data_IF_080088122202
#
_entry.id   IF_080088122202
#
_cell.length_a   1.000
_cell.length_b   1.000
_cell.length_c   1.000
_cell.angle_alpha   90.00
_cell.angle_beta   90.00
_cell.angle_gamma   90.00
#
_symmetry.space_group_name_H-M   'P 1'
#
loop_
_entity.id
_entity.type
_entity.pdbx_description
1 polymer ?
#
# COMPACT_ATOMS: atom_id res chain seq x y z
N UNK A 1 -41.31 12.30 15.50
CA UNK A 1 -40.16 12.87 14.81
C UNK A 1 -39.17 12.74 15.37
N UNK A 2 -39.33 11.98 16.73
CA UNK A 2 -37.95 11.26 17.90
C UNK A 2 -37.66 10.31 17.33
N UNK A 3 -38.88 9.26 17.39
CA UNK A 3 -38.86 7.41 16.96
C UNK A 3 -38.60 7.23 15.71
N UNK A 4 -38.42 7.90 15.02
CA UNK A 4 -37.95 8.07 13.23
C UNK A 4 -36.11 8.20 13.39
N UNK A 5 -35.99 9.33 14.10
CA UNK A 5 -34.19 9.21 14.14
C UNK A 5 -33.39 7.87 15.18
N UNK A 6 -34.38 7.46 15.86
CA UNK A 6 -33.51 6.39 16.49
C UNK A 6 -33.25 5.22 16.30
N UNK A 7 -33.72 4.65 15.02
CA UNK A 7 -33.26 3.78 14.03
C UNK A 7 -32.01 4.44 12.81
N UNK A 8 -32.28 5.61 12.97
CA UNK A 8 -30.89 6.03 11.90
C UNK A 8 -29.27 6.33 12.66
N UNK A 9 -29.28 6.51 13.71
CA UNK A 9 -28.18 6.65 14.63
C UNK A 9 -27.12 4.84 14.39
N UNK A 10 -27.24 4.09 14.67
CA UNK A 10 -26.89 2.68 14.39
C UNK A 10 -26.02 2.24 13.01
N UNK A 11 -27.23 3.05 12.16
CA UNK A 11 -27.02 2.97 11.17
C UNK A 11 -25.55 3.92 10.27
N UNK A 12 -25.84 5.29 10.50
CA UNK A 12 -24.80 6.16 10.37
C UNK A 12 -23.60 6.06 11.31
N UNK A 13 -23.54 5.12 12.45
CA UNK A 13 -22.49 4.53 13.43
C UNK A 13 -21.58 3.44 12.43
N UNK A 14 -22.67 2.45 11.82
CA UNK A 14 -21.78 1.26 10.67
C UNK A 14 -21.40 1.84 9.52
N UNK A 15 -21.49 3.23 8.78
CA UNK A 15 -21.27 3.71 7.50
C UNK A 15 -19.92 4.14 8.14
N UNK A 16 -20.07 5.03 9.29
CA UNK A 16 -19.07 5.76 9.87
C UNK A 16 -17.66 4.83 9.99
N UNK A 17 -17.92 3.43 10.67
CA UNK A 17 -16.69 2.84 11.26
C UNK A 17 -16.30 2.29 9.18
N UNK A 18 -17.08 1.99 8.55
CA UNK A 18 -16.93 1.20 7.31
C UNK A 18 -16.23 2.64 6.26
N UNK A 19 -16.10 3.55 6.64
CA UNK A 19 -15.82 4.89 6.06
C UNK A 19 -14.12 4.65 6.39
N UNK A 20 -14.03 4.52 7.35
CA UNK A 20 -12.63 4.69 8.43
C UNK A 20 -12.03 3.37 8.11
N UNK A 21 -12.71 2.39 7.93
CA UNK A 21 -11.56 1.47 7.61
C UNK A 21 -11.20 1.58 6.30
N UNK A 22 -12.12 1.95 5.03
CA UNK A 22 -11.85 1.80 3.64
C UNK A 22 -10.88 2.92 3.64
N UNK A 23 -10.49 3.88 4.54
CA UNK A 23 -9.29 5.04 4.78
C UNK A 23 -8.00 4.27 4.95
N UNK A 24 -7.92 3.55 6.03
CA UNK A 24 -7.01 3.35 6.63
C UNK A 24 -6.32 1.69 6.51
N UNK A 25 -7.29 0.85 5.06
CA UNK A 25 -7.16 -0.06 4.46
C UNK A 25 -6.52 0.05 2.89
N UNK A 26 -5.20 0.16 2.21
CA UNK A 26 -5.32 0.70 0.65
C UNK A 26 -6.08 -0.25 0.02
N UNK A 27 -7.08 -0.95 0.28
CA UNK A 27 -7.51 -1.95 -0.87
C UNK A 27 -7.19 -1.70 -2.10
N UNK A 28 -7.65 -0.40 -2.77
CA UNK A 28 -7.38 0.18 -3.98
C UNK A 28 -5.87 -0.30 -4.34
N UNK A 29 -4.68 0.00 -3.47
CA UNK A 29 -3.27 -0.22 -4.18
C UNK A 29 -2.88 -1.72 -3.79
N UNK A 30 -3.73 -2.84 -3.25
CA UNK A 30 -3.41 -3.89 -2.94
C UNK A 30 -3.99 -4.90 -3.74
N UNK A 31 -5.47 -4.20 -4.80
CA UNK A 31 -5.84 -4.34 -5.80
C UNK A 31 -4.86 -4.33 -7.19
N UNK A 32 -4.20 -3.40 -7.03
CA UNK A 32 -3.74 -2.70 -8.33
C UNK A 32 -2.03 -3.92 -8.35
N UNK A 33 -1.60 -3.89 -6.78
CA UNK A 33 -0.63 -5.16 -6.45
C UNK A 33 -0.76 -6.19 -7.47
N UNK A 34 -1.29 -6.65 -7.22
CA UNK A 34 -2.10 -8.58 -7.28
C UNK A 34 -2.11 -8.09 -9.03
N UNK A 35 -2.95 -6.98 -9.74
CA UNK A 35 -3.28 -7.05 -10.86
C UNK A 35 -2.17 -7.27 -11.59
N UNK A 36 -0.82 -6.20 -11.01
CA UNK A 36 0.65 -6.12 -11.19
C UNK A 36 1.28 -7.74 -11.22
N UNK A 37 0.74 -8.80 -10.83
CA UNK A 37 1.63 -10.04 -10.50
C UNK A 37 2.40 -9.78 -9.30
N UNK A 38 2.22 -8.57 -8.82
CA UNK A 38 3.19 -8.40 -7.15
C UNK A 38 2.32 -9.30 -6.19
N UNK A 39 2.81 -9.66 -5.27
CA UNK A 39 2.32 -10.94 -4.25
C UNK A 39 2.56 -9.98 -2.98
N UNK A 40 1.50 -8.47 -2.83
CA UNK A 40 1.95 -8.05 -1.32
C UNK A 40 0.50 -8.14 -0.43
N UNK A 41 0.73 -8.77 0.83
CA UNK A 41 -0.48 -8.89 1.90
C UNK A 41 -1.55 -7.66 2.16
N UNK A 42 -2.59 -8.01 2.14
CA UNK A 42 -3.23 -6.48 3.16
C UNK A 42 -2.92 -6.02 4.27
N UNK A 43 -2.34 -7.25 5.31
CA UNK A 43 -1.65 -6.93 6.36
C UNK A 43 -0.28 -6.09 6.44
N UNK A 44 0.38 -6.63 5.71
CA UNK A 44 1.67 -5.81 5.09
C UNK A 44 1.37 -4.35 4.36
N UNK A 45 0.45 -4.05 3.74
CA UNK A 45 0.56 -2.54 3.49
C UNK A 45 -0.44 -1.57 4.89
N UNK A 46 -1.23 -2.30 5.51
CA UNK A 46 -1.24 -1.58 7.02
C UNK A 46 0.26 -1.39 7.72
N UNK A 47 0.67 -2.75 7.98
CA UNK A 47 2.06 -2.46 8.36
C UNK A 47 3.25 -1.37 8.49
N UNK A 48 3.32 -1.06 6.55
CA UNK A 48 3.24 -0.32 6.22
C UNK A 48 3.25 0.98 6.93
N UNK A 49 2.16 1.29 6.65
CA UNK A 49 1.29 2.89 7.52
C UNK A 49 1.96 3.05 9.49
N UNK A 50 1.51 1.79 9.84
CA UNK A 50 2.35 1.80 11.50
C UNK A 50 3.28 2.21 11.21
N UNK A 51 4.27 1.39 10.49
CA UNK A 51 5.71 1.53 10.85
C UNK A 51 6.16 3.42 10.10
N UNK A 52 5.05 3.95 9.46
CA UNK A 52 5.54 5.01 8.94
C UNK A 52 5.72 4.99 7.45
N UNK A 53 5.77 3.85 7.02
CA UNK A 53 6.12 4.02 5.63
C UNK A 53 4.90 3.97 4.42
N UNK A 54 5.42 5.06 3.36
CA UNK A 54 3.81 5.26 2.73
C UNK A 54 3.84 3.92 2.07
N UNK A 55 3.00 3.42 2.05
CA UNK A 55 2.94 2.19 1.01
C UNK A 55 2.45 1.84 -0.52
N UNK A 56 1.99 3.27 -1.25
CA UNK A 56 2.16 3.69 -2.43
C UNK A 56 3.65 3.37 -3.12
N UNK A 57 4.59 4.54 -2.58
CA UNK A 57 5.97 4.55 -3.00
C UNK A 57 6.62 2.93 -2.83
N UNK A 58 6.58 2.19 -2.05
CA UNK A 58 7.22 0.87 -2.04
C UNK A 58 6.59 -0.01 -2.84
N UNK A 59 5.22 -0.13 -2.89
CA UNK A 59 4.22 -0.68 -3.81
C UNK A 59 4.73 -0.81 -5.10
N UNK A 60 4.75 0.72 -5.51
CA UNK A 60 5.01 1.04 -7.45
C UNK A 60 6.54 0.49 -7.47
N UNK A 61 7.40 0.86 -6.76
CA UNK A 61 8.36 0.78 -6.86
C UNK A 61 9.04 -0.82 -7.28
N UNK A 62 8.19 -1.81 -6.17
CA UNK A 62 8.52 -3.37 -6.30
C UNK A 62 7.77 -3.40 -7.58
N UNK A 63 6.63 -3.03 -8.04
CA UNK A 63 6.00 -3.03 -9.14
C UNK A 63 7.06 -3.21 -10.41
N UNK A 64 7.35 -1.86 -10.86
CA UNK A 64 8.52 -1.60 -11.92
C UNK A 64 9.49 -2.79 -11.92
N UNK A 65 10.37 -3.21 -10.21
CA UNK A 65 11.19 -4.42 -10.11
C UNK A 65 10.91 -5.45 -10.74
N UNK A 66 9.51 -6.10 -10.29
CA UNK A 66 8.90 -7.13 -10.17
C UNK A 66 8.61 -7.13 -12.12
N UNK A 67 8.65 -6.11 -12.54
CA UNK A 67 8.32 -6.46 -14.04
C UNK A 67 9.51 -6.13 -14.98
N UNK A 68 10.76 -5.72 -14.66
CA UNK A 68 11.74 -5.55 -14.99
C UNK A 68 12.30 -6.77 -14.49
N UNK A 69 12.07 -7.82 -14.15
CA UNK A 69 12.51 -9.10 -13.78
C UNK A 69 13.77 -8.96 -12.54
N UNK A 70 13.28 -8.19 -11.98
CA UNK A 70 14.20 -7.87 -10.75
C UNK A 70 13.70 -8.68 -9.54
N UNK A 71 14.61 -9.52 -8.73
CA UNK A 71 13.85 -9.93 -7.35
C UNK A 71 14.77 -8.85 -6.13
N UNK A 72 13.49 -8.12 -6.14
CA UNK A 72 13.42 -6.98 -4.99
C UNK A 72 13.05 -7.45 -3.63
N UNK A 73 13.15 -7.37 -2.70
CA UNK A 73 11.95 -7.49 -1.20
C UNK A 73 11.83 -5.76 -0.75
N UNK A 74 10.68 -6.57 -0.35
CA UNK A 74 9.75 -5.20 0.16
C UNK A 74 10.61 -4.89 1.56
N UNK A 75 11.01 -5.94 2.34
CA UNK A 75 11.31 -5.59 3.70
C UNK A 75 12.87 -4.50 3.20
N UNK A 76 13.66 -4.62 2.13
CA UNK A 76 14.40 -4.17 1.75
C UNK A 76 14.39 -2.58 1.04
N UNK A 77 13.41 -2.54 0.00
CA UNK A 77 12.61 -1.53 0.21
C UNK A 77 12.14 -0.24 0.74
N UNK A 78 11.36 -1.31 2.10
CA UNK A 78 11.19 -0.39 2.89
C UNK A 78 12.29 0.44 4.36
N UNK A 79 13.07 -0.80 4.23
CA UNK A 79 14.55 0.33 4.98
C UNK A 79 15.19 0.80 4.33
N UNK A 80 15.34 0.50 3.34
CA UNK A 80 16.35 2.00 2.56
C UNK A 80 15.10 3.24 2.58
N UNK A 81 13.78 3.11 2.52
CA UNK A 81 12.93 4.15 2.58
C UNK A 81 13.02 4.97 4.18
N UNK A 82 13.25 3.93 5.29
CA UNK A 82 13.29 4.56 6.72
C UNK A 82 14.46 5.22 6.75
N UNK A 83 15.65 4.68 5.64
CA UNK A 83 16.92 5.61 6.43
C UNK A 83 17.48 6.84 5.31
N UNK A 84 15.64 7.34 4.87
CA UNK A 84 15.79 8.61 3.97
C UNK A 84 15.90 8.41 2.64
N UNK A 85 16.32 7.10 2.73
CA UNK A 85 16.41 6.57 0.94
C UNK A 85 15.68 6.98 -0.29
N UNK A 86 15.84 7.37 -1.33
CA UNK A 86 14.85 7.50 -2.61
C UNK A 86 14.92 5.63 -3.71
N UNK A 87 13.76 5.17 -2.93
CA UNK A 87 13.51 3.84 -3.43
C UNK A 87 13.47 3.97 -4.86
N UNK A 88 12.67 4.40 -5.22
CA UNK A 88 11.89 4.98 -7.19
C UNK A 88 13.87 5.53 -7.74
N UNK A 89 14.40 5.71 -7.20
CA UNK A 89 15.64 5.95 -7.78
C UNK A 89 16.69 4.88 -7.80
N UNK A 90 16.37 3.98 -6.87
CA UNK A 90 17.25 3.00 -6.80
C UNK A 90 16.71 1.80 -7.69
N UNK A 91 15.95 1.69 -7.76
CA UNK A 91 15.19 0.22 -8.62
C UNK A 91 15.31 1.50 -9.79
N UNK A 92 14.93 2.15 -10.26
CA UNK A 92 15.18 2.86 -12.16
C UNK A 92 16.91 2.33 -12.30
N UNK A 93 17.70 3.04 -11.01
CA UNK A 93 19.30 2.48 -11.09
C UNK A 93 19.42 1.07 -11.53
N UNK A 94 18.80 -0.01 -11.30
CA UNK A 94 18.86 -1.18 -10.94
C UNK A 94 17.79 -1.93 -12.18
N UNK A 95 17.10 -0.99 -12.77
CA UNK A 95 16.66 -1.46 -13.92
C UNK A 95 17.10 -1.13 -15.09
N UNK A 96 18.12 0.14 -14.75
CA UNK A 96 19.07 0.29 -16.06
C UNK A 96 19.97 -0.33 -16.01
N UNK A 97 21.11 -0.97 -14.76
CA UNK A 97 22.13 -1.78 -15.21
C UNK A 97 21.55 -3.35 -15.29
N UNK A 98 20.64 -3.54 -15.25
CA UNK A 98 20.28 -4.74 -15.77
C UNK A 98 20.12 -5.01 -17.03
N UNK A 99 20.00 -4.38 -17.67
CA UNK A 99 19.13 -3.49 -19.70
C UNK A 99 20.24 -2.96 -20.36
N UNK A 100 21.37 -2.90 -19.76
CA UNK A 100 22.91 -2.40 -20.54
C UNK A 100 23.68 -3.49 -21.07
#
# INVERSE_FOLDING_TARGET
MFELLVPLIPIIVVIFIIYIFFQFIPVGLWISAIAAGVKVGIFTLVGMRLRRVPPHKIVSALIKATKAGLNVSIDKLEAHFLAGGDVDRVVDSLIAAERA
#
